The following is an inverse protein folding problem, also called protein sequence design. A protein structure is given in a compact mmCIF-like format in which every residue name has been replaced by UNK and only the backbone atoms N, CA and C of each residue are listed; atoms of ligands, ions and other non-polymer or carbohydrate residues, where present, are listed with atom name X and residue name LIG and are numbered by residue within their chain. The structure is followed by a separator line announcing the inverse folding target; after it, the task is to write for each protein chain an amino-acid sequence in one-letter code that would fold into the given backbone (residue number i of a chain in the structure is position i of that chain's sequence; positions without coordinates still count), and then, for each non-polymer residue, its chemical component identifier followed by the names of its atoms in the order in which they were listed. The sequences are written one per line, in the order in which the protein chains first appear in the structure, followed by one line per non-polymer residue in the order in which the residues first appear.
data_IF_407179114353
#
_entry.id   IF_407179114353
#
_cell.length_a   1.000
_cell.length_b   1.000
_cell.length_c   1.000
_cell.angle_alpha   90.00
_cell.angle_beta   90.00
_cell.angle_gamma   90.00
#
_symmetry.space_group_name_H-M   'P 1'
#
loop_
_entity.id
_entity.type
_entity.pdbx_description
1 polymer ?
#
# COMPACT_ATOMS: atom_id res chain seq x y z
N UNK A 1 -8.05 3.96 21.84
CA UNK A 1 -8.24 3.36 20.53
C UNK A 1 -7.28 1.80 20.28
N UNK A 2 -7.90 0.80 20.08
CA UNK A 2 -8.01 -0.54 19.45
C UNK A 2 -7.86 -0.98 18.44
N UNK A 3 -6.74 -1.59 17.74
CA UNK A 3 -6.94 -1.97 16.47
C UNK A 3 -8.06 -3.34 16.19
N UNK A 4 -8.76 -4.00 15.37
CA UNK A 4 -9.48 -4.88 15.08
C UNK A 4 -8.67 -6.14 15.13
N UNK A 5 -8.78 -7.03 15.45
CA UNK A 5 -8.45 -8.01 16.39
C UNK A 5 -7.87 -8.75 15.01
N UNK A 6 -9.02 -9.32 14.26
CA UNK A 6 -8.98 -10.04 12.76
C UNK A 6 -9.78 -9.36 11.84
N UNK A 7 -11.40 -9.41 11.44
CA UNK A 7 -12.18 -8.98 10.78
C UNK A 7 -12.86 -7.73 11.27
N UNK A 8 -12.82 -6.15 10.78
CA UNK A 8 -13.65 -5.37 11.00
C UNK A 8 -12.40 -4.28 10.68
N UNK A 9 -13.19 -2.87 10.43
CA UNK A 9 -12.57 -1.65 10.56
C UNK A 9 -12.37 -0.63 11.64
N UNK A 10 -11.47 -0.46 12.33
CA UNK A 10 -11.90 0.56 13.65
C UNK A 10 -11.08 1.86 12.72
N UNK A 11 -11.55 3.14 13.25
CA UNK A 11 -10.74 4.13 12.89
C UNK A 11 -9.63 4.20 13.19
N UNK A 12 -8.60 3.51 13.91
CA UNK A 12 -6.99 3.28 13.90
C UNK A 12 -6.27 2.36 12.12
N UNK A 13 -7.26 1.43 11.75
CA UNK A 13 -7.18 0.54 10.56
C UNK A 13 -7.02 1.41 9.85
N UNK A 14 -7.64 2.84 9.65
CA UNK A 14 -8.07 3.80 8.87
C UNK A 14 -6.40 4.49 7.70
N UNK A 15 -5.90 4.78 9.62
CA UNK A 15 -4.72 6.03 9.33
C UNK A 15 -3.54 5.28 8.26
N UNK A 16 -3.24 4.60 8.31
CA UNK A 16 -2.19 3.64 7.10
C UNK A 16 -2.90 4.14 5.47
N UNK A 17 -3.79 3.35 5.34
CA UNK A 17 -4.51 3.40 3.98
C UNK A 17 -4.40 5.05 3.50
N UNK A 18 -5.27 5.87 4.41
CA UNK A 18 -4.94 7.09 4.15
C UNK A 18 -3.78 8.06 4.19
N UNK A 19 -2.64 7.10 4.93
CA UNK A 19 -1.47 7.90 4.13
C UNK A 19 -0.96 7.42 2.85
N UNK A 20 -0.74 6.42 2.53
CA UNK A 20 -0.74 5.90 1.10
C UNK A 20 -1.70 6.80 0.31
N UNK A 21 -3.02 6.29 0.79
CA UNK A 21 -4.00 7.70 -0.22
C UNK A 21 -3.49 9.06 -0.68
N UNK A 22 -2.96 9.62 0.34
CA UNK A 22 -2.18 10.93 0.40
C UNK A 22 -0.84 11.49 -0.66
N UNK A 23 -0.32 9.82 -0.22
CA UNK A 23 1.09 9.55 -0.77
C UNK A 23 0.93 9.98 -2.12
N UNK A 24 -0.13 8.89 -2.75
CA UNK A 24 -0.16 8.91 -3.97
C UNK A 24 -1.12 10.12 -4.54
N UNK A 25 -1.86 10.78 -4.39
CA UNK A 25 -2.24 12.20 -4.67
C UNK A 25 -0.82 13.19 -4.37
N UNK A 26 0.05 13.35 -3.51
CA UNK A 26 1.35 13.98 -3.66
C UNK A 26 2.00 13.44 -4.83
N UNK A 27 2.19 12.17 -5.10
CA UNK A 27 3.26 11.70 -6.03
C UNK A 27 2.86 12.50 -7.39
N UNK A 28 1.30 12.28 -7.53
CA UNK A 28 0.76 13.10 -8.41
C UNK A 28 1.10 14.53 -8.92
N UNK A 29 0.99 15.55 -8.03
CA UNK A 29 1.67 17.19 -7.99
C UNK A 29 3.00 17.28 -7.75
N UNK A 30 3.57 16.32 -7.28
CA UNK A 30 5.39 16.16 -7.79
C UNK A 30 5.25 16.23 -9.06
N UNK A 31 4.99 15.07 -9.74
CA UNK A 31 5.70 14.60 -11.00
C UNK A 31 4.84 15.06 -11.92
N UNK A 32 3.66 16.16 -12.07
CA UNK A 32 3.12 16.47 -12.74
C UNK A 32 4.02 17.77 -13.10
N UNK A 33 5.09 18.60 -11.94
CA UNK A 33 5.75 19.59 -12.15
C UNK A 33 7.01 19.68 -13.27
N UNK A 34 7.20 18.06 -13.36
CA UNK A 34 7.93 17.78 -14.77
C UNK A 34 7.43 17.13 -15.55
N UNK A 35 6.42 16.98 -15.61
CA UNK A 35 5.34 16.42 -17.33
C UNK A 35 5.87 15.17 -17.32
N UNK A 36 5.77 14.70 -15.95
CA UNK A 36 6.04 13.21 -15.92
C UNK A 36 6.82 12.59 -16.83
N UNK A 37 7.71 13.59 -17.06
CA UNK A 37 9.31 12.81 -17.65
C UNK A 37 9.93 11.82 -17.41
N UNK A 38 10.27 10.66 -18.46
CA UNK A 38 11.23 9.57 -17.78
C UNK A 38 12.57 9.92 -18.13
N UNK A 39 13.36 10.72 -17.17
CA UNK A 39 14.61 10.74 -17.38
C UNK A 39 15.49 10.09 -16.64
N UNK A 40 16.88 10.33 -16.67
CA UNK A 40 17.67 9.33 -15.87
C UNK A 40 17.60 10.17 -14.40
N UNK A 41 17.71 11.53 -14.32
CA UNK A 41 17.42 12.26 -13.59
C UNK A 41 16.31 12.13 -12.32
N UNK A 42 15.01 12.13 -13.34
CA UNK A 42 13.76 11.79 -12.37
C UNK A 42 13.75 10.25 -11.66
N UNK A 43 14.17 9.46 -12.64
CA UNK A 43 14.30 7.80 -11.64
C UNK A 43 15.21 8.08 -10.64
N UNK A 44 16.57 8.44 -10.71
CA UNK A 44 16.95 8.50 -9.88
C UNK A 44 16.70 9.26 -8.73
N UNK A 45 15.86 10.37 -8.84
CA UNK A 45 15.60 11.31 -7.73
C UNK A 45 14.52 10.10 -7.01
N UNK A 46 13.67 9.17 -7.79
CA UNK A 46 12.41 8.22 -7.20
C UNK A 46 13.00 7.27 -6.31
N UNK A 47 13.74 6.35 -7.01
CA UNK A 47 14.86 5.61 -6.28
C UNK A 47 15.54 6.38 -5.09
N UNK A 48 16.03 7.55 -5.09
CA UNK A 48 16.83 8.12 -3.95
C UNK A 48 16.15 7.62 -2.88
N UNK A 49 15.19 8.40 -2.88
CA UNK A 49 13.62 9.21 -2.09
C UNK A 49 12.82 7.64 -1.87
N UNK A 50 12.81 6.69 -2.39
CA UNK A 50 12.41 5.67 -2.12
C UNK A 50 13.12 4.54 -1.24
N UNK A 51 14.65 4.36 -1.38
CA UNK A 51 15.59 3.79 -0.58
C UNK A 51 15.88 4.94 0.66
N UNK A 52 15.81 6.39 0.51
CA UNK A 52 15.74 6.83 1.83
C UNK A 52 14.76 6.21 3.16
N UNK A 53 13.63 6.94 1.91
CA UNK A 53 12.25 6.10 3.59
C UNK A 53 12.30 4.40 3.85
N UNK A 54 12.92 3.92 2.99
CA UNK A 54 13.32 2.05 3.42
C UNK A 54 14.44 2.49 4.02
N UNK A 55 15.41 3.00 4.02
CA UNK A 55 16.90 2.94 5.20
C UNK A 55 16.41 3.70 6.84
N UNK A 56 15.48 4.48 6.82
CA UNK A 56 15.24 5.17 7.31
C UNK A 56 13.94 4.38 8.52
N UNK A 57 13.07 3.23 7.53
CA UNK A 57 12.60 2.44 8.24
C UNK A 57 13.30 1.27 8.76
N UNK A 58 14.29 1.27 8.80
CA UNK A 58 15.23 -0.30 8.55
C UNK A 58 15.82 0.66 10.30
N UNK A 59 16.33 1.98 10.09
CA UNK A 59 17.04 2.53 11.35
C UNK A 59 16.10 2.63 12.23
N UNK A 60 14.81 3.19 11.98
CA UNK A 60 13.92 3.15 13.21
C UNK A 60 13.98 1.35 13.93
N UNK A 61 13.63 0.62 13.29
CA UNK A 61 13.70 -0.73 13.87
C UNK A 61 14.71 -1.36 14.51
N UNK A 62 16.09 -0.93 13.48
CA UNK A 62 17.16 -1.05 14.64
C UNK A 62 17.68 -0.98 15.87
N UNK A 63 17.10 0.77 15.98
CA UNK A 63 17.57 1.75 17.24
C UNK A 63 16.45 1.02 18.10
N UNK A 64 14.85 0.90 18.05
CA UNK A 64 14.24 0.12 18.74
C UNK A 64 14.61 -1.22 19.68
N UNK A 65 15.65 -2.31 18.59
CA UNK A 65 15.78 -3.22 18.81
C UNK A 65 17.12 -2.47 19.95
N UNK A 66 17.84 -1.56 19.77
CA UNK A 66 19.22 -1.62 20.04
C UNK A 66 18.67 -1.16 21.96
N UNK A 67 17.56 -0.55 22.20
CA UNK A 67 17.28 -0.12 23.47
C UNK A 67 16.28 -1.32 23.94
N UNK A 68 16.55 -2.68 23.57
CA UNK A 68 16.36 -4.23 23.86
C UNK A 68 17.01 -4.38 24.46
N UNK A 69 18.33 -3.81 24.70
CA UNK A 69 19.81 -4.86 24.21
C UNK A 69 20.22 -5.20 23.32
N UNK A 70 19.45 -5.70 21.96
CA UNK A 70 20.10 -5.84 20.72
C UNK A 70 20.86 -5.10 20.13
N UNK A 71 22.51 -5.06 20.24
CA UNK A 71 23.21 -4.33 19.01
C UNK A 71 23.39 -4.21 17.72
N UNK A 72 23.39 -5.91 17.59
CA UNK A 72 23.64 -6.39 16.16
C UNK A 72 22.39 -7.75 15.47
N UNK A 73 20.98 -7.08 15.30
CA UNK A 73 19.91 -7.89 14.89
C UNK A 73 20.00 -8.45 13.81
N UNK A 74 20.75 -8.47 13.16
CA UNK A 74 20.69 -8.83 11.58
C UNK A 74 20.09 -9.38 11.19
N UNK A 75 20.13 -10.79 12.01
CA UNK A 75 19.61 -12.29 11.94
C UNK A 75 17.97 -11.96 11.85
N UNK A 76 17.20 -11.09 12.86
CA UNK A 76 15.60 -11.03 13.00
C UNK A 76 15.51 -10.04 13.17
N UNK A 77 16.14 -9.20 12.35
CA UNK A 77 15.61 -7.52 11.55
C UNK A 77 14.40 -7.82 10.93
N UNK A 78 13.03 -6.95 11.02
CA UNK A 78 12.19 -7.26 10.27
C UNK A 78 12.12 -6.45 9.46
N UNK A 79 12.02 -7.32 8.22
CA UNK A 79 12.53 -6.02 6.79
C UNK A 79 11.28 -5.25 6.34
N UNK A 80 9.62 -6.17 6.58
CA UNK A 80 8.93 -5.49 6.04
C UNK A 80 8.05 -4.69 7.34
N UNK A 81 7.47 -3.59 7.11
CA UNK A 81 6.70 -2.82 8.14
C UNK A 81 6.45 -1.21 7.10
N UNK A 82 5.69 -0.44 8.14
CA UNK A 82 5.12 0.82 7.65
C UNK A 82 6.16 1.53 6.46
N UNK A 83 6.62 1.33 7.43
CA UNK A 83 7.79 2.91 6.20
C UNK A 83 8.45 1.70 5.09
N UNK A 84 8.80 1.03 5.22
CA UNK A 84 9.12 -0.08 3.83
C UNK A 84 7.96 0.03 2.61
N UNK A 85 6.85 -0.44 3.22
CA UNK A 85 6.09 -0.61 2.70
C UNK A 85 5.45 0.96 1.70
N UNK A 86 5.52 1.94 2.48
CA UNK A 86 5.46 3.23 1.77
C UNK A 86 6.99 3.58 0.81
N UNK A 87 7.82 2.90 0.79
CA UNK A 87 8.86 3.20 0.23
C UNK A 87 8.42 2.52 -1.42
N UNK A 88 8.08 0.98 -0.98
CA UNK A 88 7.55 -0.01 -2.18
C UNK A 88 6.74 0.97 -3.04
N UNK A 89 5.47 0.71 -2.11
CA UNK A 89 4.30 1.92 -3.18
C UNK A 89 4.92 3.18 -3.57
N UNK A 90 5.67 4.29 -3.06
CA UNK A 90 6.03 5.25 -3.69
C UNK A 90 6.42 4.80 -4.98
N UNK A 91 7.67 3.79 -4.82
CA UNK A 91 8.30 3.74 -5.99
C UNK A 91 7.79 2.82 -7.22
N UNK A 92 7.11 2.22 -6.64
CA UNK A 92 6.15 1.72 -7.53
C UNK A 92 4.86 2.59 -8.65
N UNK A 93 4.55 3.21 -7.88
CA UNK A 93 3.08 4.60 -8.00
C UNK A 93 4.25 5.36 -9.09
N UNK A 94 5.15 6.05 -8.71
CA UNK A 94 5.91 6.98 -9.00
C UNK A 94 6.89 6.12 -10.10
N UNK A 95 7.16 5.04 -10.49
CA UNK A 95 7.24 4.55 -11.99
C UNK A 95 6.56 4.08 -12.71
N UNK A 96 4.94 3.82 -12.40
CA UNK A 96 4.11 3.74 -13.52
C UNK A 96 3.53 4.90 -13.77
N UNK A 97 3.82 5.89 -12.96
CA UNK A 97 3.31 7.45 -13.34
C UNK A 97 4.04 7.83 -14.64
N UNK A 98 5.48 7.41 -14.57
CA UNK A 98 6.33 7.85 -15.56
C UNK A 98 6.49 7.15 -16.77
N UNK A 99 6.11 6.03 -16.87
CA UNK A 99 6.44 5.12 -17.74
C UNK A 99 5.02 4.77 -18.76
N UNK A 100 3.77 4.45 -17.84
CA UNK A 100 2.53 4.60 -18.47
C UNK A 100 1.89 5.43 -18.68
N UNK A 101 0.92 5.34 -19.87
CA UNK A 101 0.00 6.88 -20.44
C UNK A 101 -0.87 6.71 -19.01
N UNK A 102 -1.30 7.69 -18.42
CA UNK A 102 -2.43 8.12 -17.44
C UNK A 102 -3.74 7.82 -17.31
N UNK A 103 -4.20 6.90 -18.73
CA UNK A 103 -5.77 6.54 -19.08
C UNK A 103 -5.38 5.43 -19.37
N UNK A 104 -4.77 4.38 -18.53
CA UNK A 104 -4.45 2.61 -18.36
C UNK A 104 -4.05 2.71 -16.99
N UNK A 105 -3.82 4.07 -16.24
CA UNK A 105 -3.51 3.21 -14.99
C UNK A 105 -5.04 2.91 -14.02
N UNK A 106 -6.31 3.24 -14.44
CA UNK A 106 -7.58 2.92 -14.07
C UNK A 106 -7.87 1.06 -13.83
N UNK A 107 -7.07 0.91 -15.73
CA UNK A 107 -7.04 -0.93 -15.85
C UNK A 107 -6.06 -1.16 -15.39
N UNK A 108 -4.95 -0.75 -14.73
CA UNK A 108 -3.80 -1.37 -13.28
C UNK A 108 -4.25 -1.52 -12.37
N UNK A 109 -5.20 -0.33 -11.84
CA UNK A 109 -6.06 -0.82 -10.31
C UNK A 109 -6.74 -1.45 -10.30
N UNK A 110 -7.43 -1.37 -11.53
CA UNK A 110 -8.80 -3.38 -11.59
C UNK A 110 -7.92 -4.39 -11.75
N UNK A 111 -6.75 -4.49 -12.52
CA UNK A 111 -6.22 -5.40 -12.86
C UNK A 111 -5.23 -6.01 -11.54
N UNK A 112 -4.70 -5.26 -10.46
CA UNK A 112 -3.75 -5.15 -9.23
C UNK A 112 -4.89 -5.62 -8.39
N UNK A 113 -6.17 -5.29 -8.09
CA UNK A 113 -7.16 -5.26 -7.40
C UNK A 113 -7.56 -6.93 -7.83
N UNK A 114 -7.84 -7.41 -8.88
CA UNK A 114 -8.27 -8.52 -9.02
C UNK A 114 -7.00 -10.02 -9.48
N UNK A 115 -6.03 -9.46 -9.71
CA UNK A 115 -4.91 -10.51 -9.05
C UNK A 115 -5.13 -10.61 -7.54
N UNK A 116 -4.95 -9.54 -6.72
CA UNK A 116 -5.03 -9.80 -5.34
C UNK A 116 -6.23 -10.80 -5.07
N UNK A 117 -7.36 -9.95 -5.54
CA UNK A 117 -8.50 -11.06 -4.93
C UNK A 117 -8.32 -11.93 -5.56
N UNK A 118 -8.04 -12.61 -6.39
CA UNK A 118 -8.14 -13.64 -6.88
C UNK A 118 -6.68 -14.87 -6.24
N UNK A 119 -5.67 -14.24 -5.71
CA UNK A 119 -5.13 -14.91 -5.19
C UNK A 119 -5.37 -15.35 -3.61
N UNK A 120 -6.37 -13.96 -3.08
CA UNK A 120 -6.86 -14.14 -2.01
C UNK A 120 -8.08 -15.80 -1.27
N UNK A 121 -8.94 -15.50 -2.72
CA UNK A 121 -9.58 -16.75 -2.83
C UNK A 121 -9.23 -17.92 -2.95
N UNK A 122 -8.32 -18.11 -4.02
CA UNK A 122 -7.30 -19.02 -4.36
C UNK A 122 -6.57 -20.15 -3.28
N UNK A 123 -5.46 -19.43 -2.13
CA UNK A 123 -4.56 -19.58 -1.72
C UNK A 123 -5.36 -19.15 0.31
N UNK A 124 -6.65 -19.48 0.28
CA UNK A 124 -6.92 -19.34 2.02
C UNK A 124 -6.60 -18.50 2.84
N UNK A 125 -6.89 -16.94 1.82
CA UNK A 125 -6.36 -15.69 2.13
C UNK A 125 -7.13 -14.99 3.44
N UNK A 126 -8.39 -15.66 3.78
CA UNK A 126 -9.29 -14.79 4.60
C UNK A 126 -8.67 -16.15 6.03
N UNK A 127 -7.80 -17.29 6.21
CA UNK A 127 -7.37 -17.98 7.36
C UNK A 127 -6.17 -16.92 8.02
N UNK A 128 -6.63 -16.88 9.29
CA UNK A 128 -5.73 -16.59 10.26
C UNK A 128 -4.70 -17.38 10.73
N UNK A 129 -4.03 -17.84 9.78
CA UNK A 129 -3.07 -19.33 10.27
C UNK A 129 -1.78 -19.54 9.37
N UNK A 130 -1.14 -20.55 8.84
CA UNK A 130 -0.05 -21.08 8.00
C UNK A 130 -0.31 -21.34 6.89
N UNK A 131 -1.68 -21.62 6.77
CA UNK A 131 -2.29 -22.12 5.45
C UNK A 131 -2.53 -21.01 4.57
N UNK A 132 -2.32 -19.99 5.27
CA UNK A 132 -2.60 -18.65 4.70
C UNK A 132 -1.32 -18.18 3.05
N UNK A 133 -2.20 -18.07 1.90
CA UNK A 133 -0.92 -18.04 0.98
C UNK A 133 -0.18 -16.78 1.30
N UNK A 134 -0.31 -16.04 1.65
CA UNK A 134 0.22 -14.35 1.81
C UNK A 134 1.43 -14.68 3.10
N UNK A 135 1.02 -15.81 4.21
CA UNK A 135 1.92 -16.18 5.12
C UNK A 135 3.08 -17.01 4.19
N UNK A 136 2.91 -17.85 3.66
CA UNK A 136 3.80 -18.47 2.72
C UNK A 136 4.70 -18.10 1.86
N UNK A 137 3.91 -17.32 1.10
CA UNK A 137 4.86 -16.31 -0.01
C UNK A 137 5.93 -15.65 0.93
N UNK A 138 5.59 -14.94 2.10
CA UNK A 138 6.25 -13.97 2.66
C UNK A 138 7.50 -14.80 3.38
N UNK A 139 7.01 -15.96 3.99
CA UNK A 139 8.10 -16.93 4.69
C UNK A 139 8.65 -17.55 3.83
N UNK A 140 8.66 -17.87 2.46
CA UNK A 140 9.55 -18.11 1.21
C UNK A 140 10.61 -16.94 0.68
N UNK A 141 10.25 -16.21 0.94
CA UNK A 141 10.86 -14.73 0.53
C UNK A 141 12.35 -14.19 1.04
N UNK A 142 11.38 -13.79 2.80
CA UNK A 142 12.00 -13.55 3.44
C UNK A 142 12.69 -14.23 4.93
N UNK A 143 12.20 -15.30 4.75
CA UNK A 143 12.23 -16.04 6.27
C UNK A 143 11.35 -15.48 7.19
N UNK A 144 11.01 -16.75 8.38
CA UNK A 144 10.63 -16.19 9.46
C UNK A 144 10.86 -15.45 10.13
N UNK A 145 11.72 -15.11 10.23
CA UNK A 145 13.24 -14.90 11.78
C UNK A 145 12.68 -12.88 10.80
N UNK A 146 12.77 -13.01 9.83
CA UNK A 146 12.32 -11.28 9.59
C UNK A 146 10.89 -10.58 9.06
N UNK A 147 9.97 -11.72 9.40
CA UNK A 147 8.50 -11.25 9.63
C UNK A 147 8.10 -10.60 10.85
N UNK A 148 6.29 -10.35 11.26
CA UNK A 148 6.02 -9.67 11.96
C UNK A 148 6.08 -10.94 13.04
N UNK A 149 6.38 -10.35 14.66
CA UNK A 149 6.70 -12.18 15.41
C UNK A 149 5.29 -12.22 16.16
N UNK A 150 3.98 -10.98 16.19
CA UNK A 150 2.78 -11.41 17.01
C UNK A 150 2.05 -12.19 16.31
N UNK A 151 1.85 -12.19 14.98
CA UNK A 151 0.96 -13.15 14.37
C UNK A 151 1.11 -13.75 12.85
N UNK A 152 0.86 -14.72 12.69
CA UNK A 152 1.30 -15.90 11.63
C UNK A 152 1.29 -14.71 10.45
N UNK A 153 0.02 -14.08 9.81
CA UNK A 153 -0.36 -13.00 8.85
C UNK A 153 0.61 -11.69 9.09
N UNK A 154 1.66 -11.27 8.39
CA UNK A 154 1.79 -9.68 8.16
C UNK A 154 1.46 -8.88 8.13
N UNK A 155 0.49 -7.65 8.66
CA UNK A 155 0.04 -7.37 8.15
C UNK A 155 0.81 -6.29 7.25
N UNK A 156 2.00 -5.91 6.83
CA UNK A 156 3.04 -5.21 5.72
C UNK A 156 3.36 -6.62 4.95
N UNK A 157 2.31 -7.37 4.78
CA UNK A 157 3.46 -8.62 3.80
C UNK A 157 3.79 -8.14 2.57
N UNK A 158 4.91 -8.75 1.56
CA UNK A 158 4.88 -8.23 0.34
C UNK A 158 3.98 -8.50 -0.76
N UNK A 159 3.68 -9.79 -0.60
CA UNK A 159 2.09 -10.07 -1.01
C UNK A 159 0.86 -8.96 -1.23
N UNK A 160 0.88 -8.76 -0.02
CA UNK A 160 -0.53 -7.56 0.36
C UNK A 160 0.49 -6.15 -0.32
N UNK A 161 1.36 -5.77 -0.22
CA UNK A 161 1.47 -4.68 -1.12
C UNK A 161 0.67 -4.42 -2.76
N UNK A 162 0.85 -5.42 -3.27
CA UNK A 162 -0.32 -5.42 -4.27
C UNK A 162 -1.51 -4.84 -4.43
N UNK A 163 -1.89 -4.88 -3.54
CA UNK A 163 -3.47 -3.95 -3.00
C UNK A 163 -2.60 -2.18 -2.57
N UNK A 164 -2.21 -2.37 -1.61
CA UNK A 164 -1.67 -0.96 -1.37
C UNK A 164 -1.15 -0.28 -2.54
N UNK A 165 -0.40 -0.54 -3.20
CA UNK A 165 -0.22 -0.29 -4.54
C UNK A 165 -1.42 0.60 -5.51
N UNK A 166 -1.96 -0.67 -5.55
CA UNK A 166 -3.79 0.01 -6.23
C UNK A 166 -4.00 0.95 -5.48
N UNK A 167 -4.38 0.69 -4.03
CA UNK A 167 -4.89 1.83 -3.08
C UNK A 167 -4.12 3.41 -3.39
N UNK A 168 -3.00 2.89 -4.07
CA UNK A 168 -2.10 4.39 -3.80
C UNK A 168 -1.80 5.18 -5.57
N UNK A 169 -2.51 4.45 -6.26
CA UNK A 169 -2.51 4.52 -7.43
C UNK A 169 -3.97 5.43 -7.55
N UNK A 170 -5.40 5.11 -6.72
CA UNK A 170 -6.60 5.45 -6.99
C UNK A 170 -6.25 6.89 -6.22
N UNK A 171 -5.23 7.20 -4.83
CA UNK A 171 -4.98 8.27 -4.72
C UNK A 171 -4.47 9.29 -5.67
N UNK A 172 -3.46 8.61 -6.69
CA UNK A 172 -2.62 9.34 -7.64
C UNK A 172 -3.62 9.86 -8.81
N UNK A 173 -5.05 9.10 -9.18
CA UNK A 173 -5.87 9.33 -9.38
C UNK A 173 -6.90 10.57 -9.29
N UNK A 174 -7.06 10.53 -8.05
CA UNK A 174 -7.61 11.81 -7.59
C UNK A 174 -6.96 12.82 -7.47
N UNK A 175 -5.61 13.00 -7.45
CA UNK A 175 -4.49 13.95 -7.80
C UNK A 175 -4.84 14.37 -9.12
N UNK A 176 -4.53 13.53 -10.24
CA UNK A 176 -5.13 13.99 -11.02
C UNK A 176 -6.34 14.65 -11.69
N UNK A 177 -7.38 14.34 -11.23
CA UNK A 177 -8.63 15.05 -10.99
C UNK A 177 -8.61 16.33 -10.36
N UNK A 178 -7.83 16.36 -9.48
CA UNK A 178 -7.75 17.63 -8.60
C UNK A 178 -7.34 18.68 -9.49
N UNK A 179 -6.40 18.74 -10.16
CA UNK A 179 -5.33 19.44 -11.07
C UNK A 179 -5.97 19.45 -12.49
N UNK A 180 -6.87 18.38 -12.64
CA UNK A 180 -7.37 18.65 -13.99
C UNK A 180 -8.79 19.35 -14.29
N UNK A 181 -9.40 19.53 -13.35
CA UNK A 181 -11.03 20.14 -12.97
C UNK A 181 -10.39 21.55 -12.39
N UNK A 182 -11.23 22.70 -13.27
CA UNK A 182 -11.13 23.69 -13.09
C UNK A 182 -12.02 24.56 -11.90
N UNK A 183 -13.29 23.93 -12.17
CA UNK A 183 -14.62 24.53 -11.06
C UNK A 183 -14.29 23.21 -10.17
N UNK A 184 -14.29 24.14 -8.62
CA UNK A 184 -14.22 23.73 -7.58
C UNK A 184 -15.86 22.75 -7.30
N UNK A 185 -16.71 23.53 -7.60
CA UNK A 185 -18.10 23.19 -7.58
C UNK A 185 -17.51 20.95 -8.04
N UNK A 186 -17.82 21.45 -9.53
CA UNK A 186 -17.37 20.14 -10.10
C UNK A 186 -16.80 19.27 -9.43
N UNK A 187 -15.43 19.55 -8.84
CA UNK A 187 -14.14 19.02 -7.96
C UNK A 187 -14.74 17.83 -7.37
N UNK A 188 -15.21 18.87 -6.29
CA UNK A 188 -16.69 18.32 -5.45
C UNK A 188 -17.18 17.30 -5.46
N UNK A 189 -18.17 17.23 -6.61
CA UNK A 189 -19.06 16.36 -7.15
C UNK A 189 -18.07 15.57 -7.34
N UNK A 190 -17.52 15.73 -8.41
CA UNK A 190 -16.53 14.11 -8.79
C UNK A 190 -16.21 13.03 -7.95
N UNK A 191 -15.40 13.94 -6.79
CA UNK A 191 -14.97 13.17 -5.82
C UNK A 191 -15.85 12.73 -4.76
N UNK A 192 -16.87 13.11 -4.21
CA UNK A 192 -18.03 12.39 -3.89
C UNK A 192 -18.63 11.25 -4.69
N UNK A 193 -18.43 11.34 -5.67
CA UNK A 193 -19.25 10.77 -6.91
C UNK A 193 -18.49 9.10 -6.94
N UNK A 194 -17.03 9.42 -7.37
CA UNK A 194 -16.20 8.25 -7.38
C UNK A 194 -16.02 7.63 -5.81
N UNK A 195 -15.94 8.41 -4.57
CA UNK A 195 -16.07 8.28 -3.11
C UNK A 195 -16.93 7.33 -3.00
N UNK A 196 -18.12 7.75 -3.16
CA UNK A 196 -19.43 6.60 -3.29
C UNK A 196 -19.64 5.60 -3.62
N UNK A 197 -18.93 5.80 -4.95
CA UNK A 197 -18.88 4.39 -6.15
C UNK A 197 -17.84 3.26 -4.98
N UNK A 198 -16.72 4.17 -4.86
CA UNK A 198 -15.67 3.13 -3.99
C UNK A 198 -16.12 2.43 -2.88
N UNK A 199 -16.60 3.10 -2.48
CA UNK A 199 -17.57 3.33 -0.75
C UNK A 199 -18.34 1.66 -0.61
N UNK A 200 -19.79 2.14 -2.02
CA UNK A 200 -20.80 1.07 -2.05
C UNK A 200 -19.99 -0.15 -2.82
N UNK A 201 -18.85 -0.25 -3.54
CA UNK A 201 -18.40 -1.40 -3.72
C UNK A 201 -17.66 -2.26 -3.08
N UNK A 202 -17.40 -1.57 -2.01
CA UNK A 202 -16.58 -1.91 -0.47
C UNK A 202 -17.66 -2.66 0.08
N UNK A 203 -18.99 -1.71 0.25
CA UNK A 203 -19.58 -2.45 1.40
C UNK A 203 -20.14 -4.20 0.47
N UNK A 204 -20.26 -3.54 -1.04
CA UNK A 204 -21.15 -5.00 -1.65
C UNK A 204 -19.74 -6.35 -1.59
N UNK A 205 -18.58 -5.57 -1.78
CA UNK A 205 -17.46 -6.78 -1.64
C UNK A 205 -17.85 -7.58 0.09
N UNK A 206 -18.37 -6.71 1.01
CA UNK A 206 -18.35 -6.69 2.18
C UNK A 206 -19.00 -8.07 2.30
N UNK A 207 -19.49 -8.57 1.81
CA UNK A 207 -20.85 -10.20 1.63
C UNK A 207 -19.92 -11.26 1.00
N UNK A 208 -18.46 -10.98 0.54
CA UNK A 208 -17.56 -12.43 0.13
C UNK A 208 -15.87 -12.07 0.63
N UNK A 209 -15.90 -10.69 0.78
CA UNK A 209 -14.70 -10.72 1.69
C UNK A 209 -14.53 -9.62 2.66
N UNK A 210 -14.58 -10.09 3.67
CA UNK A 210 -14.87 -9.51 5.15
C UNK A 210 -13.47 -8.15 5.22
N UNK A 211 -14.20 -7.25 5.37
CA UNK A 211 -13.14 -6.04 5.73
C UNK A 211 -11.85 -6.15 6.63
N UNK A 212 -10.92 -6.31 6.46
CA UNK A 212 -9.63 -6.99 7.13
C UNK A 212 -8.10 -6.37 6.79
N UNK A 213 -7.86 -5.56 7.80
CA UNK A 213 -6.68 -4.80 7.65
C UNK A 213 -5.41 -5.12 7.48
N UNK A 214 -5.23 -6.81 7.64
CA UNK A 214 -4.00 -7.42 8.10
C UNK A 214 -3.85 -8.27 6.76
N UNK A 215 -5.22 -8.60 5.91
CA UNK A 215 -4.75 -8.97 4.46
C UNK A 215 -5.41 -7.77 3.22
N UNK A 216 -5.58 -6.76 3.75
CA UNK A 216 -5.89 -5.46 2.99
C UNK A 216 -7.07 -5.70 1.93
N UNK A 217 -8.44 -6.76 2.64
CA UNK A 217 -9.09 -7.16 1.66
C UNK A 217 -10.05 -5.91 0.83
N UNK A 218 -10.38 -4.66 1.67
CA UNK A 218 -11.06 -4.08 1.56
C UNK A 218 -10.46 -2.18 2.22
N UNK A 219 -9.23 -2.40 2.50
CA UNK A 219 -8.70 -1.09 2.73
C UNK A 219 -8.75 0.69 2.13
#
# INVERSE_FOLDING_TARGET
LLHSVWNGCTPCDLVFPFFLFIMGVSCYLSLNKGNFTATKATVWKITKRAMLILLVGWAIQWWNLMWKGDWLPFDHLRLLGVLPRIAICYFAVSMIAITVRHDYIKWIVGALLAVYGATLLLGNGSANDETNILVIADRAIFGEAHLYPKAPVDPEGFVSSISAIAHTLIGFLVGKLIMQTKDNGEKVQKIFFYGFLLFASGYLLNYGFEPNKRIWSQS
#
